data_IF_390525061762
#
_entry.id   IF_390525061762
#
_cell.length_a   1.000
_cell.length_b   1.000
_cell.length_c   1.000
_cell.angle_alpha   90.00
_cell.angle_beta   90.00
_cell.angle_gamma   90.00
#
_symmetry.space_group_name_H-M   'P 1'
#
loop_
_entity.id
_entity.type
_entity.pdbx_description
1 polymer ?
#
# COMPACT_ATOMS: atom_id res chain seq x y z
N UNK A 1 -4.40 -11.96 -8.98
CA UNK A 1 -4.82 -10.57 -8.61
C UNK A 1 -3.66 -9.68 -10.20
N UNK A 2 -4.35 -8.56 -10.48
CA UNK A 2 -3.45 -7.86 -12.00
C UNK A 2 -2.66 -7.12 -11.10
N UNK A 3 -1.39 -7.16 -11.34
CA UNK A 3 0.37 -5.71 -11.07
C UNK A 3 0.62 -5.79 -12.60
N UNK A 4 1.37 -4.95 -12.37
CA UNK A 4 2.89 -4.24 -12.54
C UNK A 4 3.48 -4.36 -12.28
N UNK A 5 5.04 -4.61 -13.17
CA UNK A 5 6.37 -4.72 -12.82
C UNK A 5 7.12 -3.84 -13.38
N UNK A 6 7.42 -2.71 -12.91
CA UNK A 6 8.56 -1.46 -13.90
C UNK A 6 9.67 -2.21 -13.01
N UNK A 7 10.46 -2.73 -14.07
CA UNK A 7 12.19 -2.96 -13.79
C UNK A 7 12.83 -1.65 -13.99
N UNK A 8 13.98 -1.39 -13.08
CA UNK A 8 14.73 -0.19 -13.63
C UNK A 8 15.75 -0.51 -14.56
N UNK A 9 16.40 0.38 -15.21
CA UNK A 9 17.84 0.38 -15.50
C UNK A 9 18.96 -0.06 -14.89
N UNK A 10 18.79 0.53 -13.48
CA UNK A 10 20.00 0.18 -12.41
C UNK A 10 19.62 -0.35 -11.21
N UNK A 11 20.40 -1.24 -11.06
CA UNK A 11 20.05 -2.04 -9.22
C UNK A 11 19.89 -1.16 -8.66
N UNK A 12 19.02 -1.45 -7.59
CA UNK A 12 18.68 -0.73 -6.73
C UNK A 12 16.99 -2.18 -5.53
N UNK A 13 16.73 -1.17 -4.95
CA UNK A 13 15.45 -2.15 -3.91
C UNK A 13 14.29 -2.13 -4.69
N UNK A 14 13.51 -3.10 -4.27
CA UNK A 14 12.33 -3.65 -5.05
C UNK A 14 11.25 -3.39 -4.34
N UNK A 15 10.49 -2.48 -4.41
CA UNK A 15 9.41 -1.19 -3.67
C UNK A 15 8.05 -2.04 -4.20
N UNK A 16 6.95 -2.64 -3.22
CA UNK A 16 5.62 -3.02 -3.44
C UNK A 16 4.47 -1.67 -3.26
N UNK A 17 3.70 -1.82 -3.85
CA UNK A 17 2.74 -0.44 -3.75
C UNK A 17 1.19 -1.86 -4.17
N UNK A 18 0.20 -1.30 -2.76
CA UNK A 18 -0.74 -2.07 -3.07
C UNK A 18 -2.17 -0.79 -2.80
N UNK A 19 -3.28 -1.15 -3.77
CA UNK A 19 -4.12 -0.56 -3.16
C UNK A 19 -5.40 -1.25 -3.50
N UNK A 20 -6.72 -1.05 -2.61
CA UNK A 20 -7.83 -1.75 -3.29
C UNK A 20 -7.67 -2.90 -2.49
N UNK A 21 -7.16 -2.74 -1.45
CA UNK A 21 -7.78 -4.11 -0.43
C UNK A 21 -8.68 -3.99 -0.01
N UNK A 22 -9.02 -2.53 0.75
CA UNK A 22 -10.78 -2.46 0.42
C UNK A 22 -11.12 -1.98 -0.80
N UNK A 23 -11.68 -2.69 -1.42
CA UNK A 23 -12.21 -2.21 -2.70
C UNK A 23 -12.94 -1.05 -2.98
N UNK A 24 -13.67 -0.08 -2.08
CA UNK A 24 -14.60 1.18 -2.91
C UNK A 24 -13.40 2.11 -1.90
N UNK A 25 -12.03 2.12 -1.25
CA UNK A 25 -11.24 3.00 -1.48
C UNK A 25 -10.62 4.06 -2.13
N UNK A 26 -11.17 4.93 -3.83
CA UNK A 26 -11.27 4.66 -4.82
C UNK A 26 -9.85 5.70 -5.28
N UNK A 27 -9.40 6.66 -4.29
CA UNK A 27 -8.40 7.39 -4.17
C UNK A 27 -6.71 6.74 -4.48
N UNK A 28 -6.51 5.63 -3.28
CA UNK A 28 -5.13 5.17 -3.88
C UNK A 28 -5.74 4.18 -5.08
N UNK A 29 -6.46 3.82 -5.30
CA UNK A 29 -6.85 2.88 -6.24
C UNK A 29 -6.04 3.21 -7.65
N UNK A 30 -6.90 4.93 -8.05
CA UNK A 30 -6.64 5.59 -9.14
C UNK A 30 -4.94 5.78 -8.90
N UNK A 31 -4.67 6.83 -8.04
CA UNK A 31 -3.65 6.64 -7.61
C UNK A 31 -2.49 5.64 -8.28
N UNK A 32 -3.16 4.58 -7.78
CA UNK A 32 -1.64 3.54 -7.87
C UNK A 32 -1.88 3.15 -9.70
N UNK A 33 -2.73 3.29 -10.41
CA UNK A 33 -3.37 2.74 -11.96
C UNK A 33 -2.24 4.33 -12.63
N UNK A 34 -2.13 5.78 -12.21
CA UNK A 34 -1.70 6.32 -12.25
C UNK A 34 -0.26 6.25 -12.28
N UNK A 35 0.57 6.30 -11.53
CA UNK A 35 1.70 5.65 -10.97
C UNK A 35 2.14 5.08 -11.89
N UNK A 36 1.55 3.66 -12.25
CA UNK A 36 1.85 2.58 -13.07
C UNK A 36 2.33 3.47 -14.39
N UNK A 37 1.67 3.96 -14.50
CA UNK A 37 1.49 4.77 -16.28
C UNK A 37 2.99 5.62 -16.65
N UNK A 38 2.87 6.42 -15.54
CA UNK A 38 3.77 7.82 -15.14
C UNK A 38 5.31 7.62 -14.87
N UNK A 39 5.18 6.28 -13.65
CA UNK A 39 6.71 5.81 -13.89
C UNK A 39 7.58 5.53 -14.77
N UNK A 40 8.29 6.73 -15.01
CA UNK A 40 9.32 6.25 -15.94
C UNK A 40 10.69 5.00 -15.68
N UNK A 41 10.74 3.65 -16.48
CA UNK A 41 11.26 2.77 -16.09
C UNK A 41 12.71 3.36 -15.83
N UNK A 42 13.24 4.08 -17.28
CA UNK A 42 14.69 4.74 -17.12
C UNK A 42 15.30 5.64 -15.97
N UNK A 43 14.14 6.13 -15.08
CA UNK A 43 14.40 6.89 -13.84
C UNK A 43 14.19 6.12 -12.92
N UNK A 44 14.29 4.75 -12.83
CA UNK A 44 14.10 3.98 -11.80
C UNK A 44 15.61 3.47 -11.05
N UNK A 45 15.76 3.32 -10.06
CA UNK A 45 17.29 2.17 -9.30
C UNK A 45 16.35 1.12 -8.64
N UNK A 46 16.55 0.30 -9.08
CA UNK A 46 15.97 -1.06 -8.78
C UNK A 46 15.04 -1.26 -9.44
N UNK A 47 13.20 -2.13 -8.49
CA UNK A 47 12.12 -2.09 -9.05
C UNK A 47 10.67 -1.61 -8.42
N UNK A 48 9.82 -1.66 -9.05
CA UNK A 48 8.22 -1.04 -8.77
C UNK A 48 7.34 -2.39 -9.23
N UNK A 49 7.00 -2.19 -8.19
CA UNK A 49 5.71 -3.70 -8.18
C UNK A 49 4.39 -3.02 -7.69
N UNK A 50 3.38 -2.65 -8.66
CA UNK A 50 1.98 -2.34 -8.19
C UNK A 50 0.56 -3.22 -8.88
N UNK A 51 0.29 -3.06 -7.12
CA UNK A 51 -1.14 -3.78 -7.05
C UNK A 51 -2.33 -3.04 -7.30
N UNK A 52 -2.78 -2.01 -8.19
CA UNK A 52 -4.00 -1.20 -8.18
C UNK A 52 -5.28 -1.44 -7.57
N UNK A 53 -5.58 -2.91 -7.94
CA UNK A 53 -6.93 -3.20 -7.13
C UNK A 53 -6.69 -4.84 -6.69
N UNK A 54 -6.42 -5.09 -5.16
CA UNK A 54 -6.23 -6.32 -4.67
C UNK A 54 -7.13 -7.58 -4.82
N UNK A 55 -8.47 -6.61 -3.81
CA UNK A 55 -9.41 -7.41 -3.85
C UNK A 55 -10.24 -6.99 -4.79
N UNK A 56 -10.23 -7.39 -6.31
CA UNK A 56 -10.96 -7.36 -7.43
C UNK A 56 -12.37 -7.78 -6.98
N UNK A 57 -12.81 -8.92 -6.70
CA UNK A 57 -14.09 -9.60 -6.99
C UNK A 57 -14.97 -8.52 -5.59
N UNK A 58 -14.26 -8.23 -4.94
CA UNK A 58 -15.58 -6.87 -3.91
C UNK A 58 -15.73 -5.56 -5.06
N UNK A 59 -14.19 -5.55 -5.66
CA UNK A 59 -14.90 -4.02 -6.43
C UNK A 59 -15.78 -4.37 -7.40
N UNK A 60 -15.76 -5.63 -8.38
CA UNK A 60 -16.31 -5.64 -8.97
C UNK A 60 -17.97 -6.17 -8.65
N UNK A 61 -18.16 -6.40 -7.68
CA UNK A 61 -19.79 -6.85 -6.51
C UNK A 61 -20.05 -5.44 -5.62
N UNK A 62 -18.90 -4.69 -5.47
CA UNK A 62 -19.29 -3.53 -5.32
C UNK A 62 -19.70 -3.68 -3.09
N UNK A 63 -18.33 -4.56 -2.74
CA UNK A 63 -18.35 -4.81 -0.98
C UNK A 63 -18.37 -4.34 -0.42
N UNK A 64 -17.60 -3.07 -0.94
CA UNK A 64 -16.87 -1.84 -0.09
C UNK A 64 -15.57 -2.27 0.68
N UNK A 65 -15.43 -3.03 2.11
CA UNK A 65 -13.95 -3.33 2.17
C UNK A 65 -14.23 -5.03 1.69
N UNK A 66 -15.20 -6.00 1.86
CA UNK A 66 -15.33 -6.97 1.94
C UNK A 66 -14.69 -7.74 0.60
N UNK A 67 -14.31 -8.89 1.14
CA UNK A 67 -14.04 -10.06 -0.23
C UNK A 67 -15.84 -10.32 -0.59
N UNK A 68 -16.10 -10.20 -1.58
CA UNK A 68 -17.34 -10.47 -2.28
C UNK A 68 -17.58 -12.10 -1.82
N UNK A 69 -16.86 -13.13 -2.34
CA UNK A 69 -17.34 -14.56 -1.64
C UNK A 69 -17.28 -15.08 -0.54
N UNK A 70 -17.20 -14.26 0.85
CA UNK A 70 -16.98 -14.67 1.57
C UNK A 70 -17.05 -14.15 3.06
N UNK A 71 -17.16 -12.47 2.46
CA UNK A 71 -17.68 -11.58 3.35
C UNK A 71 -16.61 -11.14 4.33
N UNK A 72 -15.51 -11.46 4.30
CA UNK A 72 -14.56 -11.09 5.12
C UNK A 72 -13.96 -9.95 4.54
N UNK A 73 -13.22 -9.47 5.17
CA UNK A 73 -12.50 -8.28 5.54
C UNK A 73 -11.15 -8.31 5.14
N UNK A 74 -10.35 -8.32 3.87
CA UNK A 74 -9.50 -8.88 3.44
C UNK A 74 -8.00 -8.61 4.68
N UNK A 75 -8.29 -7.03 4.90
CA UNK A 75 -6.88 -6.39 5.95
C UNK A 75 -7.25 -6.99 7.58
N UNK A 76 -8.21 -7.72 7.48
CA UNK A 76 -7.92 -8.65 8.68
C UNK A 76 -7.56 -10.02 8.55
N UNK A 77 -7.00 -10.34 7.66
CA UNK A 77 -7.06 -12.34 7.93
C UNK A 77 -5.86 -12.67 7.35
N UNK A 78 -4.84 -11.45 7.25
CA UNK A 78 -3.22 -11.59 7.20
C UNK A 78 -2.67 -12.51 7.90
N UNK A 79 -1.66 -13.53 7.69
CA UNK A 79 -1.04 -13.94 6.42
C UNK A 79 -2.38 -14.96 5.46
N UNK A 80 -3.51 -15.22 6.00
CA UNK A 80 -4.76 -16.09 5.22
C UNK A 80 -3.71 -17.29 5.39
N UNK A 81 -4.68 -18.37 4.40
CA UNK A 81 -3.84 -20.00 4.61
C UNK A 81 -4.08 -20.32 3.13
N UNK A 82 -3.72 -21.25 2.73
CA UNK A 82 -3.90 -21.73 1.36
C UNK A 82 -5.37 -22.57 1.57
N UNK A 83 -5.70 -23.43 2.53
CA UNK A 83 -6.88 -23.98 2.53
C UNK A 83 -8.24 -23.13 3.17
N UNK A 84 -7.82 -22.33 3.65
CA UNK A 84 -9.06 -20.84 3.76
C UNK A 84 -9.88 -20.65 2.37
N UNK A 85 -10.96 -19.89 3.36
CA UNK A 85 -11.38 -18.98 2.14
C UNK A 85 -11.37 -18.30 1.20
N UNK A 86 -12.00 -17.83 0.56
CA UNK A 86 -11.22 -16.66 -0.69
C UNK A 86 -10.58 -15.97 0.14
N UNK A 87 -10.91 -14.96 0.67
CA UNK A 87 -10.19 -14.04 1.62
C UNK A 87 -8.84 -14.13 2.19
N UNK A 88 -8.48 -15.66 2.95
CA UNK A 88 -8.00 -16.17 3.02
C UNK A 88 -6.31 -16.71 1.98
N UNK A 89 -7.18 -17.09 0.91
CA UNK A 89 -5.94 -17.77 -0.43
C UNK A 89 -5.89 -16.53 -0.74
N UNK A 90 -6.54 -15.08 -0.82
CA UNK A 90 -5.73 -13.85 -1.18
C UNK A 90 -4.84 -13.51 -0.41
N UNK A 91 -5.23 -13.17 1.09
CA UNK A 91 -4.58 -13.08 1.32
C UNK A 91 -3.20 -13.36 1.57
N UNK A 92 -2.61 -15.18 1.32
CA UNK A 92 -1.90 -16.00 1.71
C UNK A 92 -0.65 -15.89 0.26
N UNK A 93 -1.47 -15.55 -0.76
CA UNK A 93 -0.94 -15.24 -2.24
C UNK A 93 -0.55 -13.88 -2.23
N UNK A 94 -0.99 -12.69 -1.34
CA UNK A 94 -0.19 -11.38 -1.65
C UNK A 94 0.45 -11.80 -0.77
N UNK A 95 0.49 -11.98 1.01
CA UNK A 95 1.91 -11.98 1.23
C UNK A 95 2.78 -13.30 0.67
N UNK A 96 2.45 -14.26 0.29
CA UNK A 96 3.96 -15.13 0.04
C UNK A 96 4.97 -15.03 -1.49
N UNK A 97 3.68 -14.66 -2.13
CA UNK A 97 4.07 -14.24 -3.71
C UNK A 97 4.70 -12.30 -3.79
N UNK A 98 4.36 -11.11 -2.83
CA UNK A 98 4.70 -10.37 -3.59
C UNK A 98 5.23 -10.14 -1.73
N UNK A 99 4.80 -9.35 -1.10
CA UNK A 99 4.99 -9.01 0.86
C UNK A 99 6.41 -8.92 0.89
N UNK A 100 6.32 -10.19 1.24
CA UNK A 100 7.22 -11.11 1.63
C UNK A 100 8.86 -10.88 0.57
N UNK A 101 9.08 -10.22 -0.56
CA UNK A 101 9.66 -10.94 -1.47
C UNK A 101 10.30 -9.14 -1.88
N UNK A 102 9.96 -8.49 -1.17
CA UNK A 102 10.30 -6.95 -1.05
C UNK A 102 10.88 -6.24 -0.34
N UNK A 103 11.74 -4.75 -0.89
CA UNK A 103 13.07 -4.39 0.31
C UNK A 103 11.86 -3.50 0.96
N UNK A 104 11.01 -3.33 0.54
CA UNK A 104 9.52 -2.09 1.32
C UNK A 104 8.81 -2.23 0.80
N UNK A 105 7.29 -1.81 1.69
CA UNK A 105 5.97 -1.93 1.39
C UNK A 105 5.34 -0.40 1.55
N UNK A 106 4.33 -0.21 0.38
CA UNK A 106 3.55 1.01 0.67
C UNK A 106 1.93 0.33 -0.11
N UNK A 107 1.08 0.84 1.56
CA UNK A 107 -0.10 0.44 1.16
C UNK A 107 -1.14 1.54 1.16
N UNK A 108 -2.00 1.36 0.16
CA UNK A 108 -2.81 2.85 -0.22
C UNK A 108 -4.30 2.80 0.40
N UNK A 109 -4.88 3.40 1.52
CA UNK A 109 -6.13 3.28 1.81
C UNK A 109 -6.89 4.79 1.46
N UNK A 110 -8.04 4.56 2.18
CA UNK A 110 -8.80 6.06 2.39
C UNK A 110 -10.13 5.24 3.07
N UNK A 111 -11.02 6.21 3.36
CA UNK A 111 -12.48 6.22 3.69
C UNK A 111 -13.36 5.60 2.83
N UNK A 112 -13.96 4.53 3.13
CA UNK A 112 -14.92 3.96 2.39
C UNK A 112 -16.02 4.63 2.67
N UNK A 113 -17.56 4.09 1.51
CA UNK A 113 -18.26 4.64 1.31
C UNK A 113 -19.44 5.56 3.00
N UNK A 114 -19.26 5.17 4.01
CA UNK A 114 -19.57 5.69 5.16
C UNK A 114 -18.70 6.09 6.12
N UNK A 115 -17.15 6.15 5.62
CA UNK A 115 -16.25 6.72 6.40
C UNK A 115 -15.60 8.36 6.35
N UNK A 116 -15.61 9.22 6.88
CA UNK A 116 -14.83 10.61 7.12
C UNK A 116 -13.49 10.72 7.39
N UNK A 117 -12.56 10.89 7.33
CA UNK A 117 -11.71 10.49 6.90
C UNK A 117 -10.57 11.91 6.96
N UNK A 118 -9.72 12.49 8.63
CA UNK A 118 -8.66 13.38 8.36
C UNK A 118 -7.03 12.55 7.73
N UNK A 119 -6.88 12.74 6.95
CA UNK A 119 -5.28 12.20 6.12
C UNK A 119 -4.62 11.66 6.97
N UNK A 120 -4.10 10.76 7.49
CA UNK A 120 -2.97 9.99 8.51
C UNK A 120 -2.23 9.08 7.42
N UNK A 121 -0.92 8.63 8.29
CA UNK A 121 -0.35 7.63 7.92
C UNK A 121 -0.25 6.97 9.07
N UNK A 122 0.37 5.40 8.73
CA UNK A 122 0.14 4.22 9.85
C UNK A 122 2.11 3.80 9.76
N UNK A 123 2.89 3.47 10.58
CA UNK A 123 3.76 2.45 10.65
C UNK A 123 3.95 1.65 11.87
N UNK A 124 4.28 0.46 11.85
CA UNK A 124 4.44 -0.38 13.07
C UNK A 124 5.82 -0.20 14.21
N UNK A 125 5.30 0.01 14.88
CA UNK A 125 6.08 0.08 16.08
C UNK A 125 6.80 -1.38 16.86
N UNK A 126 8.04 -1.22 17.51
CA UNK A 126 8.58 -2.78 18.49
C UNK A 126 8.71 -3.67 17.24
N UNK A 127 9.35 -3.24 16.00
CA UNK A 127 9.80 -4.46 14.78
C UNK A 127 10.60 -3.80 14.65
N UNK A 128 11.82 -4.85 13.95
CA UNK A 128 13.22 -4.48 13.15
C UNK A 128 12.85 -3.62 12.00
N UNK A 129 11.97 -3.81 11.58
CA UNK A 129 11.50 -2.59 10.12
C UNK A 129 10.86 -1.19 10.95
N UNK A 130 11.19 -0.36 12.23
CA UNK A 130 10.35 0.52 12.66
C UNK A 130 10.95 1.59 12.43
N UNK A 131 12.27 1.52 12.59
CA UNK A 131 12.95 2.85 12.00
C UNK A 131 13.27 3.13 10.35
N UNK A 132 13.40 2.37 10.06
CA UNK A 132 12.80 2.31 8.02
C UNK A 132 11.68 2.83 7.80
N UNK A 133 10.63 2.20 8.42
CA UNK A 133 9.25 2.68 8.55
C UNK A 133 8.77 4.08 8.50
N UNK A 134 9.64 4.56 9.80
CA UNK A 134 9.23 5.81 10.47
C UNK A 134 9.95 6.81 9.36
N UNK A 135 11.16 5.88 8.69
CA UNK A 135 11.79 7.45 7.98
C UNK A 135 10.93 7.78 6.55
N UNK A 136 10.25 6.33 6.05
CA UNK A 136 9.24 6.31 4.96
C UNK A 136 8.13 6.86 4.95
N UNK A 137 7.58 7.27 6.68
CA UNK A 137 6.79 7.75 7.11
C UNK A 137 6.90 9.38 6.85
N UNK A 138 8.11 9.39 6.95
CA UNK A 138 8.58 11.11 7.37
C UNK A 138 8.20 11.56 5.75
N UNK A 139 8.48 10.81 4.84
CA UNK A 139 8.07 11.39 3.93
C UNK A 139 6.58 11.46 3.19
N UNK A 140 5.96 11.56 4.11
CA UNK A 140 4.24 11.70 3.81
C UNK A 140 4.11 12.82 4.47
N UNK A 141 3.04 14.04 3.06
CA UNK A 141 2.44 14.86 3.89
C UNK A 141 1.71 15.09 4.25
N UNK A 142 1.39 14.41 5.29
CA UNK A 142 -0.08 14.46 6.12
C UNK A 142 0.33 14.63 7.42
N UNK A 143 -1.26 15.33 7.84
CA UNK A 143 -0.76 16.22 9.52
C UNK A 143 -0.75 15.11 10.86
N UNK A 144 -1.10 13.79 11.06
CA UNK A 144 -0.96 12.63 11.55
C UNK A 144 -0.25 11.39 11.37
N UNK A 145 0.88 11.15 11.76
CA UNK A 145 1.17 9.95 12.19
C UNK A 145 1.01 9.02 12.95
N UNK A 146 0.41 7.88 13.14
CA UNK A 146 0.31 6.80 13.74
C UNK A 146 1.46 5.78 13.90
N UNK A 147 1.86 5.84 15.51
CA UNK A 147 3.01 4.40 15.58
C UNK A 147 1.85 3.11 15.79
N UNK A 148 1.43 2.32 15.37
CA UNK A 148 0.61 1.59 15.27
C UNK A 148 1.52 0.31 16.55
N UNK A 149 0.66 -0.29 17.15
CA UNK A 149 0.58 -2.04 17.73
C UNK A 149 0.41 -2.63 17.42
N UNK A 150 -0.55 -2.63 16.32
CA UNK A 150 -1.67 -4.10 16.14
C UNK A 150 -0.59 -4.68 14.77
N UNK A 151 -0.07 -5.88 15.69
CA UNK A 151 0.83 -7.24 14.98
C UNK A 151 -0.11 -7.85 14.03
N UNK A 152 -1.18 -7.88 14.06
CA UNK A 152 -2.22 -9.02 13.14
C UNK A 152 -3.17 -8.58 12.54
N UNK A 153 -3.41 -9.40 11.51
CA UNK A 153 -4.73 -9.31 10.64
C UNK A 153 -4.37 -8.25 9.23
N UNK A 154 -3.39 -7.13 9.20
CA UNK A 154 -2.91 -5.96 8.12
C UNK A 154 -1.86 -6.66 7.68
N UNK A 155 -1.91 -6.31 6.14
CA UNK A 155 -0.98 -6.45 5.17
C UNK A 155 0.35 -5.41 5.59
N UNK A 156 0.23 -4.28 5.98
CA UNK A 156 1.52 -3.40 6.40
C UNK A 156 1.67 -4.20 7.89
N UNK A 157 0.69 -4.73 8.39
CA UNK A 157 1.42 -5.39 10.03
C UNK A 157 2.26 -6.33 9.93
N UNK A 158 1.74 -7.36 8.67
CA UNK A 158 2.42 -8.10 8.79
C UNK A 158 3.74 -7.88 8.05
N UNK A 159 3.55 -7.65 7.04
CA UNK A 159 5.06 -6.56 6.81
C UNK A 159 6.09 -6.53 7.49
N UNK A 160 6.05 -5.53 8.19
CA UNK A 160 6.56 -4.69 9.23
C UNK A 160 6.87 -6.11 10.53
N UNK A 161 6.22 -6.81 11.15
CA UNK A 161 6.48 -8.19 11.98
C UNK A 161 7.71 -9.27 11.25
N UNK A 162 7.64 -8.89 9.54
CA UNK A 162 8.87 -9.68 8.95
C UNK A 162 9.68 -8.95 8.67
N UNK A 163 9.97 -7.81 9.11
CA UNK A 163 11.24 -7.33 9.01
C UNK A 163 11.27 -6.57 7.85
N UNK A 164 10.05 -6.24 7.01
CA UNK A 164 9.62 -5.81 5.82
C UNK A 164 9.31 -4.38 6.10
N UNK A 165 9.78 -2.82 6.17
CA UNK A 165 10.30 -1.49 6.03
C UNK A 165 8.17 -1.13 5.17
N UNK A 166 7.26 -0.64 5.94
CA UNK A 166 6.06 -0.70 5.74
C UNK A 166 5.29 0.42 6.13
N UNK A 167 4.31 1.29 5.75
CA UNK A 167 3.73 1.99 5.62
C UNK A 167 2.17 1.76 5.26
N UNK A 168 1.13 2.19 5.67
CA UNK A 168 0.01 2.61 4.98
C UNK A 168 -0.79 3.97 5.46
N UNK A 169 -1.14 4.66 4.12
CA UNK A 169 -0.98 5.62 3.81
C UNK A 169 -2.90 6.18 3.78
N UNK A 170 -3.57 6.48 4.34
CA UNK A 170 -5.02 7.07 4.43
C UNK A 170 -5.25 8.63 4.22
N UNK A 171 -5.76 8.48 2.52
CA UNK A 171 -6.10 9.98 1.96
C UNK A 171 -7.13 9.57 0.94
N UNK A 172 -8.21 10.71 1.67
CA UNK A 172 -9.34 10.59 0.69
C UNK A 172 -10.47 10.23 2.21
N UNK A 173 -12.19 9.97 1.59
CA UNK A 173 -13.00 9.96 2.41
C UNK A 173 -13.93 9.85 1.76
N UNK A 174 -15.19 8.56 1.85
CA UNK A 174 -16.36 8.05 1.16
C UNK A 174 -16.65 7.96 0.25
N UNK A 175 -15.64 6.96 0.03
CA UNK A 175 -15.53 6.74 -1.77
C UNK A 175 -15.12 7.48 -2.34
N UNK A 176 -14.93 9.12 -2.22
CA UNK A 176 -14.84 10.44 -3.05
C UNK A 176 -13.69 9.81 -3.90
N UNK A 177 -13.89 10.52 -5.77
CA UNK A 177 -12.56 10.60 -6.10
C UNK A 177 -12.53 11.82 -6.65
N UNK A 178 -11.50 12.40 -5.80
CA UNK A 178 -10.48 13.41 -5.61
C UNK A 178 -9.17 13.70 -6.22
N UNK A 179 -9.61 14.79 -7.27
CA UNK A 179 -8.53 14.76 -7.82
C UNK A 179 -6.76 15.26 -7.15
N UNK A 180 -7.21 16.34 -6.07
CA UNK A 180 -6.14 16.54 -5.48
C UNK A 180 -5.67 15.78 -3.99
N UNK A 181 -6.64 14.99 -3.68
CA UNK A 181 -6.09 14.07 -3.58
C UNK A 181 -5.26 12.50 -3.66
N UNK A 182 -5.77 12.01 -4.80
CA UNK A 182 -5.01 11.26 -5.98
C UNK A 182 -3.73 12.09 -6.28
N UNK A 183 -3.83 13.02 -6.47
CA UNK A 183 -1.87 13.66 -6.52
C UNK A 183 -1.57 14.04 -5.58
N UNK A 184 -1.95 14.18 -4.20
CA UNK A 184 -1.09 13.73 -3.06
C UNK A 184 -0.26 12.21 -2.52
N UNK A 185 -2.07 11.56 -3.15
CA UNK A 185 -0.79 9.89 -3.08
C UNK A 185 0.54 9.67 -3.67
N UNK A 186 0.36 10.54 -4.92
CA UNK A 186 1.23 10.22 -5.69
C UNK A 186 2.67 10.90 -5.67
N UNK A 187 2.69 12.06 -5.09
CA UNK A 187 3.56 12.64 -4.40
C UNK A 187 4.21 12.13 -3.60
N UNK A 188 3.48 11.59 -2.67
CA UNK A 188 3.65 11.32 -1.26
C UNK A 188 4.57 9.75 -1.36
N UNK A 189 3.98 8.66 -2.80
CA UNK A 189 4.38 7.72 -2.85
C UNK A 189 6.27 8.09 -3.41
N UNK A 190 5.63 8.98 -4.61
CA UNK A 190 6.86 9.47 -5.26
C UNK A 190 8.03 9.78 -4.47
N UNK A 191 7.55 10.84 -3.13
CA UNK A 191 8.77 11.19 -2.15
C UNK A 191 9.31 10.07 -1.38
N UNK A 192 8.81 8.85 -1.13
CA UNK A 192 8.78 7.56 -0.62
C UNK A 192 9.98 6.58 -1.11
N UNK A 193 10.29 6.75 -2.27
CA UNK A 193 10.53 5.97 -3.65
C UNK A 193 12.06 6.84 -3.60
N UNK A 194 12.54 7.88 -3.55
CA UNK A 194 13.13 8.95 -3.10
C UNK A 194 14.01 8.73 -1.98
N UNK A 195 13.46 8.48 -1.14
CA UNK A 195 13.83 8.30 -0.11
C UNK A 195 14.37 6.98 0.39
N UNK A 196 13.64 6.26 -0.37
CA UNK A 196 14.49 4.56 -0.39
C UNK A 196 15.70 4.69 -1.59
N UNK A 197 15.67 6.01 -2.63
CA UNK A 197 16.79 5.68 -3.64
C UNK A 197 16.59 5.12 -4.45
N UNK A 198 14.94 4.40 -5.08
CA UNK A 198 14.25 3.99 -6.09
C UNK A 198 14.15 5.12 -7.16
N UNK A 199 14.14 6.32 -6.44
CA UNK A 199 13.94 7.46 -7.68
C UNK A 199 14.89 8.16 -7.54
N UNK A 200 15.31 8.95 -8.77
CA UNK A 200 16.17 10.17 -8.24
C UNK A 200 16.30 11.63 -7.91
N UNK A 201 16.77 12.32 -7.15
CA UNK A 201 15.71 13.45 -6.35
C UNK A 201 15.86 13.18 -5.28
N UNK A 202 15.85 14.48 -4.62
CA UNK A 202 15.90 14.42 -2.78
C UNK A 202 14.30 14.29 -2.41
N UNK A 203 14.64 13.75 -2.00
CA UNK A 203 13.31 13.44 -0.47
C UNK A 203 12.81 14.35 0.43
N UNK A 204 11.85 15.28 0.75
CA UNK A 204 11.69 16.08 1.56
C UNK A 204 10.66 14.81 2.81
N UNK A 205 11.22 15.67 3.63
CA UNK A 205 10.69 15.03 4.91
C UNK A 205 9.72 16.52 5.38
N UNK A 206 8.93 16.21 6.17
CA UNK A 206 7.90 16.85 6.61
C UNK A 206 7.37 16.47 8.30
#
# INVERSE_FOLDING_TARGET
VPYVLLCGEQPGPTVLITAGIHNAEYVGIQAAIELSNELNVSALHGNVVIIPLANRSGFENRTMSMVYEDRKNLNRVFPGGREGSTADKLAHMLFHVFIRNVDAYIDLHSGDGYETLTPFAYYLGDTPAEEAARKMLSCVNTQYCVRSRCRTGGAYNLASVHGIPSVLIERGQLSLFRREEIEADKADVCNILRCLGVLSGKAVSY
#
